data_IF_966495393026
#
_entry.id   IF_966495393026
#
_cell.length_a   1.000
_cell.length_b   1.000
_cell.length_c   1.000
_cell.angle_alpha   90.00
_cell.angle_beta   90.00
_cell.angle_gamma   90.00
#
_symmetry.space_group_name_H-M   'P 1'
#
loop_
_entity.id
_entity.type
_entity.pdbx_description
1 polymer ?
#
# COMPACT_ATOMS: atom_id res chain seq x y z
N UNK A 1 5.70 5.12 20.10
CA UNK A 1 4.93 5.98 18.52
C UNK A 1 5.48 7.21 17.88
N UNK A 2 4.82 7.55 17.01
CA UNK A 2 5.01 8.78 16.57
C UNK A 2 4.44 9.95 17.35
N UNK A 3 3.43 9.66 17.83
CA UNK A 3 2.62 10.89 18.81
C UNK A 3 2.98 10.93 19.94
N UNK A 4 3.92 10.18 20.44
CA UNK A 4 4.46 10.22 21.81
C UNK A 4 5.88 11.71 21.95
N UNK A 5 6.48 11.64 20.07
CA UNK A 5 7.55 12.47 20.24
C UNK A 5 6.92 13.74 20.19
N UNK A 6 5.32 14.28 20.16
CA UNK A 6 4.68 15.36 20.31
C UNK A 6 5.36 16.22 18.75
N UNK A 7 4.79 15.51 17.60
CA UNK A 7 5.02 16.42 16.75
C UNK A 7 3.95 17.74 16.29
N UNK A 8 4.34 18.69 16.23
CA UNK A 8 3.10 19.73 15.53
C UNK A 8 1.72 19.38 14.48
N UNK A 9 1.79 18.12 14.05
CA UNK A 9 0.87 17.73 13.12
C UNK A 9 1.49 15.97 12.53
N UNK A 10 0.62 14.94 12.40
CA UNK A 10 0.56 13.80 11.90
C UNK A 10 -0.44 13.76 10.99
N UNK A 11 0.25 12.90 9.58
CA UNK A 11 -0.89 12.76 8.73
C UNK A 11 0.19 11.77 8.06
N UNK A 12 -1.07 10.53 7.15
CA UNK A 12 -0.91 9.48 6.37
C UNK A 12 -0.99 10.11 5.25
N UNK A 13 0.21 9.46 4.41
CA UNK A 13 0.02 9.41 2.55
C UNK A 13 0.60 8.06 2.07
N UNK A 14 -0.55 7.75 1.21
CA UNK A 14 -0.62 6.50 0.95
C UNK A 14 -0.83 6.36 -0.78
N UNK A 15 0.26 5.82 -1.70
CA UNK A 15 -0.15 5.42 -2.66
C UNK A 15 -1.26 4.63 -2.91
N UNK A 16 -1.59 3.12 -2.31
CA UNK A 16 -2.26 2.57 -2.61
C UNK A 16 -3.02 1.89 -1.30
N UNK A 17 -4.72 2.10 -1.00
CA UNK A 17 -5.36 1.20 -0.27
C UNK A 17 -6.22 0.28 -0.65
N UNK A 18 -5.97 -0.88 0.48
CA UNK A 18 -6.73 -2.04 -0.06
C UNK A 18 -7.83 -2.22 1.35
N UNK A 19 -9.00 -1.42 1.26
CA UNK A 19 -10.17 -1.50 2.40
C UNK A 19 -10.64 -2.82 2.43
N UNK A 20 -10.75 -4.19 1.37
CA UNK A 20 -11.15 -4.84 2.27
C UNK A 20 -10.17 -6.26 2.90
N UNK A 21 -8.49 -5.50 3.25
CA UNK A 21 -8.59 -6.23 4.13
C UNK A 21 -7.85 -5.22 5.14
N UNK A 22 -8.53 -3.92 5.72
CA UNK A 22 -8.64 -3.33 7.21
C UNK A 22 -8.74 -4.60 8.38
N UNK A 23 -8.00 -4.53 9.33
CA UNK A 23 -8.36 -5.01 10.15
C UNK A 23 -9.14 -4.43 11.46
N UNK A 24 -9.04 -2.87 11.09
CA UNK A 24 -9.08 -1.61 12.03
C UNK A 24 -9.12 -0.46 11.52
N UNK A 25 -10.12 0.81 11.88
CA UNK A 25 -9.98 1.76 11.44
C UNK A 25 -8.52 2.60 11.72
N UNK A 26 -8.38 2.65 9.33
CA UNK A 26 -7.13 3.23 9.54
C UNK A 26 -7.50 4.85 8.58
N UNK A 27 -7.20 6.12 8.91
CA UNK A 27 -7.33 7.20 8.42
C UNK A 27 -6.23 7.58 7.24
N UNK A 28 -6.55 7.72 5.83
CA UNK A 28 -5.40 8.32 5.18
C UNK A 28 -5.90 9.73 4.76
N UNK A 29 -5.02 10.51 5.16
CA UNK A 29 -5.51 11.87 4.78
C UNK A 29 -5.54 11.75 3.05
N UNK A 30 -4.12 11.42 2.85
CA UNK A 30 -3.76 11.64 1.46
C UNK A 30 -3.64 10.20 0.47
N UNK A 31 -4.47 9.91 -0.10
CA UNK A 31 -4.89 8.39 -1.08
C UNK A 31 -4.25 9.02 -2.60
N UNK A 32 -3.62 7.85 -3.01
CA UNK A 32 -3.42 7.89 -4.43
C UNK A 32 -4.39 6.95 -5.34
N UNK A 33 -4.54 5.59 -4.92
CA UNK A 33 -5.65 5.03 -5.66
C UNK A 33 -6.12 3.59 -4.09
N UNK A 34 -7.35 3.60 -4.29
CA UNK A 34 -8.56 2.57 -3.68
C UNK A 34 -7.79 1.29 -5.11
N UNK A 35 -7.38 0.43 -4.35
CA UNK A 35 -7.93 -0.81 -5.44
C UNK A 35 -8.16 -2.50 -4.79
N UNK A 36 -8.64 -3.38 -5.58
CA UNK A 36 -9.15 -4.53 -5.22
C UNK A 36 -8.22 -5.42 -4.15
N UNK A 37 -8.69 -6.73 -4.03
CA UNK A 37 -7.77 -7.56 -2.82
C UNK A 37 -6.94 -8.14 -3.96
N UNK A 38 -5.84 -7.83 -4.73
CA UNK A 38 -5.01 -8.52 -5.60
C UNK A 38 -3.20 -8.42 -4.90
N UNK A 39 -2.88 -9.17 -5.48
CA UNK A 39 -1.20 -9.14 -5.05
C UNK A 39 -0.94 -7.97 -6.00
N UNK A 40 -0.02 -7.53 -6.01
CA UNK A 40 0.32 -6.22 -6.79
C UNK A 40 1.40 -6.01 -6.54
N UNK A 41 2.35 -5.67 -7.57
CA UNK A 41 4.02 -5.36 -7.90
C UNK A 41 4.08 -3.86 -8.32
N UNK A 42 5.72 -3.32 -8.87
CA UNK A 42 5.38 -2.30 -9.56
C UNK A 42 5.77 -0.84 -8.52
N UNK A 43 6.78 0.13 -9.19
CA UNK A 43 6.58 1.20 -8.56
C UNK A 43 7.10 1.50 -6.90
N UNK A 44 7.80 0.65 -6.72
CA UNK A 44 8.85 0.41 -5.47
C UNK A 44 8.21 -0.93 -4.75
N UNK A 45 7.07 -1.68 -4.96
CA UNK A 45 6.48 -2.86 -4.25
C UNK A 45 7.00 -4.04 -5.31
N UNK A 46 7.39 -5.25 -4.17
CA UNK A 46 7.89 -6.25 -4.94
C UNK A 46 6.98 -7.61 -4.59
N UNK A 47 7.54 -8.50 -5.48
CA UNK A 47 7.38 -9.97 -5.30
C UNK A 47 8.26 -10.68 -5.46
N UNK A 48 8.81 -11.23 -4.33
CA UNK A 48 10.08 -12.25 -4.44
C UNK A 48 11.49 -10.89 -4.22
N UNK A 49 11.35 -10.01 -4.27
CA UNK A 49 12.43 -9.14 -4.13
C UNK A 49 12.81 -8.46 -5.58
N UNK A 50 11.72 -9.37 -6.58
CA UNK A 50 11.52 -8.76 -8.13
C UNK A 50 10.77 -7.65 -8.35
N UNK A 51 10.38 -7.35 -9.92
CA UNK A 51 9.73 -6.37 -9.96
C UNK A 51 9.47 -4.96 -9.79
N UNK A 52 10.54 -4.07 -8.50
CA UNK A 52 10.21 -3.32 -7.73
C UNK A 52 10.44 -1.48 -8.73
N UNK A 53 11.54 -2.34 -9.97
CA UNK A 53 11.65 -1.21 -10.41
C UNK A 53 10.84 -0.61 -11.73
N UNK A 54 9.57 -1.58 -12.18
CA UNK A 54 8.59 -1.34 -13.12
C UNK A 54 8.00 -0.14 -12.67
N UNK A 55 7.62 0.93 -13.56
CA UNK A 55 7.56 2.21 -14.13
C UNK A 55 5.98 2.54 -13.84
N UNK A 56 5.48 1.07 -13.46
CA UNK A 56 3.88 0.82 -13.47
C UNK A 56 3.39 0.15 -12.33
N UNK A 57 2.30 0.33 -11.93
CA UNK A 57 1.59 -0.69 -10.81
C UNK A 57 1.01 -1.93 -11.39
N UNK A 58 1.25 -3.25 -11.54
CA UNK A 58 1.02 -4.16 -11.94
C UNK A 58 -0.09 -5.28 -10.75
N UNK A 59 -0.93 -6.13 -11.11
CA UNK A 59 -0.95 -7.03 -10.03
C UNK A 59 -0.47 -8.62 -11.20
N UNK A 60 -0.05 -10.04 -9.79
CA UNK A 60 0.21 -10.88 -10.38
C UNK A 60 -1.61 -11.81 -10.19
N UNK A 61 -1.03 -12.70 -11.35
CA UNK A 61 -1.90 -14.08 -11.18
C UNK A 61 -1.32 -14.93 -10.85
N UNK A 62 -1.59 -15.16 -9.59
CA UNK A 62 -0.79 -16.61 -8.75
C UNK A 62 -2.18 -17.65 -9.37
N UNK A 63 -1.34 -18.41 -10.03
CA UNK A 63 -2.14 -20.16 -10.28
C UNK A 63 -1.63 -20.78 -9.11
N UNK A 64 -3.57 -20.93 -8.65
CA UNK A 64 -3.25 -22.02 -7.83
C UNK A 64 -2.20 -23.22 -7.92
N UNK A 65 -1.66 -23.85 -7.48
CA UNK A 65 -0.70 -25.28 -7.05
C UNK A 65 -2.10 -25.78 -6.72
#
# INVERSE_FOLDING_TARGET
>A
TLWLRRPKSLKVCALLDKPARHIGEVHIDYLGFTIPNRFIVGYGIDYAEQHRNLPYIAYVELEEQ
#
